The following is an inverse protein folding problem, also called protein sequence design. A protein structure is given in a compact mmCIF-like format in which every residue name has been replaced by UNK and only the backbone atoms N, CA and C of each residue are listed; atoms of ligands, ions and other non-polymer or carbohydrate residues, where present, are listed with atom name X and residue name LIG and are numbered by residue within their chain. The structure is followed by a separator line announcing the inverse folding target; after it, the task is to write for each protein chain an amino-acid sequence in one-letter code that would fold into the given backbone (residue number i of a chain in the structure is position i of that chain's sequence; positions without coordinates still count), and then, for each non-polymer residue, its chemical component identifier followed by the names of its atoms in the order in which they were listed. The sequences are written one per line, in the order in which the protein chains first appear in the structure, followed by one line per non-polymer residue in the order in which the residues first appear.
data_IF_932404672236
#
_entry.id   IF_932404672236
#
_cell.length_a   1.000
_cell.length_b   1.000
_cell.length_c   1.000
_cell.angle_alpha   90.00
_cell.angle_beta   90.00
_cell.angle_gamma   90.00
#
_symmetry.space_group_name_H-M   'P 1'
#
loop_
_entity.id
_entity.type
_entity.pdbx_description
1 polymer ?
#
# COMPACT_ATOMS: atom_id res chain seq x y z
N UNK A 1 13.73 15.99 24.31
CA UNK A 1 14.12 14.57 23.11
C UNK A 1 14.01 14.92 21.96
N UNK A 2 15.53 14.87 21.68
CA UNK A 2 15.46 14.82 19.82
C UNK A 2 14.82 13.05 19.07
N UNK A 3 13.32 13.41 18.81
CA UNK A 3 13.33 12.13 18.20
C UNK A 3 14.06 12.34 17.06
N UNK A 4 14.87 10.74 16.83
CA UNK A 4 16.15 10.79 15.66
C UNK A 4 14.97 10.15 14.46
N UNK A 5 15.17 11.29 13.30
CA UNK A 5 14.53 10.74 12.01
C UNK A 5 14.54 9.99 11.72
N UNK A 6 13.16 8.65 11.77
CA UNK A 6 13.74 7.27 11.32
C UNK A 6 13.49 7.82 9.53
N UNK A 7 14.64 6.75 9.19
CA UNK A 7 14.67 6.62 7.47
C UNK A 7 14.03 6.07 7.36
N UNK A 8 13.05 6.73 6.12
CA UNK A 8 11.93 6.36 5.15
C UNK A 8 12.26 5.00 4.35
N UNK A 9 11.47 3.53 4.63
CA UNK A 9 11.78 2.30 4.37
C UNK A 9 12.01 2.43 2.61
N UNK A 10 12.42 2.03 2.11
CA UNK A 10 12.98 2.20 0.52
C UNK A 10 12.09 0.82 0.02
N UNK A 11 11.57 1.06 -1.17
CA UNK A 11 10.76 0.54 -2.33
C UNK A 11 11.45 -0.84 -2.54
N UNK A 12 10.68 -1.92 -2.04
CA UNK A 12 11.60 -3.70 -2.75
C UNK A 12 11.30 -3.35 -3.95
N UNK A 13 12.51 -4.35 -4.79
CA UNK A 13 12.73 -4.35 -6.19
C UNK A 13 11.97 -5.15 -6.80
N UNK A 14 11.08 -6.07 -5.73
CA UNK A 14 10.23 -6.86 -6.49
C UNK A 14 9.04 -6.20 -6.78
N UNK A 15 8.27 -4.82 -6.23
CA UNK A 15 7.39 -3.92 -6.25
C UNK A 15 7.22 -3.06 -7.19
N UNK A 16 6.29 -2.84 -7.51
CA UNK A 16 5.55 -1.81 -8.48
C UNK A 16 4.45 -1.24 -7.72
N UNK A 17 4.24 0.06 -7.86
CA UNK A 17 3.55 0.51 -6.87
C UNK A 17 3.21 1.98 -7.88
N UNK A 18 1.69 2.34 -8.01
CA UNK A 18 1.10 3.68 -8.80
C UNK A 18 -0.18 4.56 -7.82
N UNK A 19 -0.84 5.27 -8.25
CA UNK A 19 -1.58 5.88 -7.82
C UNK A 19 -2.43 6.72 -9.16
N UNK A 20 -4.06 7.22 -8.89
CA UNK A 20 -4.60 7.73 -10.08
C UNK A 20 -5.79 8.27 -9.92
N UNK A 21 -6.62 8.76 -10.84
CA UNK A 21 -7.96 9.38 -10.63
C UNK A 21 -8.49 8.32 -11.83
N UNK A 22 -9.73 8.02 -11.23
CA UNK A 22 -11.08 7.90 -12.17
C UNK A 22 -12.05 8.85 -11.88
N UNK A 23 -12.19 9.73 -13.35
CA UNK A 23 -13.16 10.90 -13.31
C UNK A 23 -14.34 10.49 -13.89
N UNK A 24 -14.59 9.25 -14.94
CA UNK A 24 -15.96 8.54 -14.89
C UNK A 24 -16.65 8.04 -13.70
N UNK A 25 -18.61 7.58 -14.11
CA UNK A 25 -18.75 7.28 -12.94
C UNK A 25 -18.35 5.67 -12.78
N UNK A 26 -18.86 4.98 -11.94
CA UNK A 26 -18.71 3.00 -11.62
C UNK A 26 -17.78 2.65 -12.13
N UNK A 27 -16.45 3.19 -11.37
CA UNK A 27 -15.62 2.50 -11.75
C UNK A 27 -15.16 1.20 -11.61
N UNK A 28 -15.55 0.75 -10.69
CA UNK A 28 -15.88 -0.52 -10.10
C UNK A 28 -16.44 -1.29 -11.12
N UNK A 29 -17.39 -1.62 -12.37
CA UNK A 29 -18.18 -1.81 -12.71
C UNK A 29 -16.50 -2.03 -14.57
N UNK A 30 -16.05 -0.60 -14.43
CA UNK A 30 -14.94 -0.56 -15.65
C UNK A 30 -14.07 -1.70 -15.06
N UNK A 31 -13.35 -2.27 -13.98
CA UNK A 31 -12.55 -2.88 -13.58
C UNK A 31 -13.06 -4.01 -13.73
N UNK A 32 -14.46 -4.63 -13.05
CA UNK A 32 -15.01 -5.93 -13.29
C UNK A 32 -14.83 -6.42 -15.41
N UNK A 33 -15.44 -5.55 -15.32
CA UNK A 33 -15.62 -5.99 -17.27
C UNK A 33 -14.55 -5.89 -17.65
N UNK A 34 -13.52 -5.33 -17.42
CA UNK A 34 -12.15 -5.48 -18.14
C UNK A 34 -11.42 -6.89 -17.69
N UNK A 35 -10.82 -6.85 -16.21
CA UNK A 35 -10.59 -8.12 -15.40
C UNK A 35 -11.61 -9.42 -16.19
N UNK A 36 -12.84 -9.31 -16.63
CA UNK A 36 -13.13 -10.08 -16.81
C UNK A 36 -13.03 -10.96 -18.25
N UNK A 37 -12.73 -9.67 -19.09
CA UNK A 37 -12.57 -9.87 -20.42
C UNK A 37 -11.08 -10.34 -20.22
N UNK A 38 -10.05 -9.62 -19.69
CA UNK A 38 -8.46 -10.55 -19.55
C UNK A 38 -9.01 -11.84 -19.02
N UNK A 39 -9.63 -12.07 -18.56
CA UNK A 39 -9.67 -13.39 -18.00
C UNK A 39 -10.06 -14.60 -18.72
N UNK A 40 -11.09 -14.22 -20.00
CA UNK A 40 -11.77 -14.69 -20.40
C UNK A 40 -10.73 -14.90 -21.88
N UNK A 41 -9.78 -14.05 -21.71
CA UNK A 41 -8.34 -14.01 -22.65
C UNK A 41 -7.69 -14.82 -22.34
N UNK A 42 -7.57 -15.43 -21.49
CA UNK A 42 -6.41 -16.38 -20.70
C UNK A 42 -4.69 -15.33 -20.09
N UNK A 43 -5.13 -14.27 -20.34
CA UNK A 43 -4.35 -13.06 -19.73
C UNK A 43 -4.17 -13.13 -18.53
N UNK A 44 -4.81 -12.88 -17.53
CA UNK A 44 -5.37 -12.82 -16.21
C UNK A 44 -5.53 -14.48 -15.83
N UNK A 45 -4.79 -14.86 -15.04
CA UNK A 45 -4.90 -16.27 -14.21
C UNK A 45 -6.35 -16.23 -13.43
N UNK A 46 -6.50 -15.33 -13.00
CA UNK A 46 -7.41 -15.11 -11.96
C UNK A 46 -7.72 -13.98 -11.38
N UNK A 47 -9.17 -13.04 -10.85
CA UNK A 47 -8.85 -12.00 -10.08
C UNK A 47 -10.33 -12.22 -9.25
N UNK A 48 -10.24 -10.74 -8.28
CA UNK A 48 -11.38 -11.24 -7.12
C UNK A 48 -12.14 -9.63 -6.61
N UNK A 49 -13.16 -9.72 -6.57
CA UNK A 49 -13.55 -8.13 -6.34
C UNK A 49 -13.48 -8.75 -4.71
N UNK A 50 -13.35 -7.62 -3.41
CA UNK A 50 -13.63 -8.17 -2.36
C UNK A 50 -14.12 -7.25 -1.50
N UNK A 51 -15.18 -8.19 -0.77
CA UNK A 51 -16.65 -7.10 -0.21
C UNK A 51 -15.71 -5.99 0.39
N UNK A 52 -16.53 -5.23 0.73
CA UNK A 52 -16.24 -3.48 2.01
C UNK A 52 -16.52 -4.04 3.21
N UNK A 53 -16.20 -4.84 3.57
CA UNK A 53 -16.24 -5.51 4.81
C UNK A 53 -15.29 -5.94 5.36
N UNK A 54 -14.48 -6.39 4.36
CA UNK A 54 -13.06 -6.76 4.52
C UNK A 54 -12.07 -5.63 4.56
N UNK A 55 -12.27 -4.50 3.96
CA UNK A 55 -11.57 -3.32 3.39
C UNK A 55 -11.38 -2.38 4.62
N UNK A 56 -10.12 -1.76 4.72
CA UNK A 56 -10.24 -0.76 5.83
C UNK A 56 -11.31 0.60 5.16
N UNK A 57 -12.30 0.98 5.77
CA UNK A 57 -13.14 2.26 5.50
C UNK A 57 -13.73 1.97 4.46
N UNK A 58 -14.16 0.58 4.10
CA UNK A 58 -15.19 0.53 3.25
C UNK A 58 -14.93 0.47 1.54
N UNK A 59 -13.82 0.82 1.28
CA UNK A 59 -13.20 0.87 -0.20
C UNK A 59 -12.97 -0.37 -0.74
N UNK A 60 -13.50 -0.47 -2.09
CA UNK A 60 -13.99 -1.43 -2.58
C UNK A 60 -12.36 -2.17 -3.28
N UNK A 61 -11.70 -2.96 -3.20
CA UNK A 61 -10.60 -3.67 -3.60
C UNK A 61 -10.92 -4.81 -4.88
N UNK A 62 -9.74 -4.66 -5.41
CA UNK A 62 -9.42 -5.66 -6.63
C UNK A 62 -8.41 -6.51 -6.76
N UNK A 63 -8.07 -7.99 -6.65
CA UNK A 63 -7.05 -8.53 -6.25
C UNK A 63 -6.71 -8.96 -7.96
N UNK A 64 -6.03 -9.33 -8.40
CA UNK A 64 -5.67 -10.10 -9.93
C UNK A 64 -4.20 -10.55 -9.76
N UNK A 65 -4.15 -11.66 -10.46
CA UNK A 65 -3.06 -12.44 -10.66
C UNK A 65 -2.76 -13.05 -11.90
N UNK A 66 -1.20 -12.58 -12.58
CA UNK A 66 -1.39 -12.94 -13.92
C UNK A 66 0.20 -13.71 -14.19
N UNK A 67 0.63 -14.36 -14.94
CA UNK A 67 2.55 -14.78 -15.58
C UNK A 67 2.76 -13.64 -16.45
N UNK A 68 3.71 -12.89 -16.00
CA UNK A 68 4.49 -12.21 -16.85
C UNK A 68 5.55 -12.76 -17.27
N UNK A 69 6.56 -13.94 -17.20
CA UNK A 69 7.20 -14.51 -17.94
C UNK A 69 7.42 -15.99 -17.50
N UNK A 70 7.99 -16.88 -18.16
CA UNK A 70 7.92 -18.14 -17.68
C UNK A 70 8.65 -18.31 -16.38
N UNK A 71 7.77 -18.88 -15.03
CA UNK A 71 7.60 -18.87 -14.07
C UNK A 71 7.95 -17.60 -13.09
N UNK A 72 7.14 -16.47 -14.23
CA UNK A 72 7.32 -15.40 -13.03
C UNK A 72 6.14 -15.12 -12.74
N UNK A 73 4.94 -15.38 -11.31
CA UNK A 73 3.81 -14.40 -11.21
C UNK A 73 3.72 -12.95 -10.70
N UNK A 74 2.73 -12.12 -11.27
CA UNK A 74 2.55 -11.10 -10.96
C UNK A 74 1.49 -11.08 -9.75
N UNK A 75 1.49 -10.77 -8.42
CA UNK A 75 0.39 -10.53 -7.95
C UNK A 75 -0.06 -9.28 -7.58
N UNK A 76 -1.21 -8.45 -7.37
CA UNK A 76 -1.55 -6.64 -7.15
C UNK A 76 -2.67 -6.74 -6.98
N UNK A 77 -2.58 -5.75 -6.07
CA UNK A 77 -4.15 -5.54 -5.59
C UNK A 77 -4.26 -3.46 -6.12
N UNK A 78 -5.59 -3.76 -6.70
CA UNK A 78 -6.15 -2.26 -6.84
C UNK A 78 -7.23 -1.68 -5.81
N UNK A 79 -7.43 -0.66 -4.90
CA UNK A 79 -8.36 -0.27 -4.21
C UNK A 79 -8.42 1.24 -4.57
N UNK A 80 -10.01 1.00 -4.27
CA UNK A 80 -10.68 2.42 -4.72
C UNK A 80 -11.11 3.03 -3.27
N UNK A 81 -10.64 4.68 -3.24
CA UNK A 81 -11.16 5.69 -2.11
C UNK A 81 -12.59 5.49 -2.45
N UNK A 82 -13.30 6.41 -1.78
CA UNK A 82 -14.59 6.60 -2.00
C UNK A 82 -14.88 7.93 -3.02
N UNK A 83 -16.12 8.13 -3.42
CA UNK A 83 -16.27 8.42 -4.71
C UNK A 83 -15.51 9.95 -4.24
N UNK A 84 -15.20 11.10 -4.67
CA UNK A 84 -15.23 12.19 -4.25
C UNK A 84 -15.17 13.28 -5.47
N UNK A 85 -16.10 14.53 -5.15
CA UNK A 85 -16.94 15.28 -6.34
C UNK A 85 -15.71 15.42 -7.59
N UNK A 86 -14.49 15.02 -7.30
CA UNK A 86 -13.61 15.25 -8.38
C UNK A 86 -13.41 13.98 -9.25
N UNK A 87 -13.72 12.64 -9.10
CA UNK A 87 -12.97 11.75 -9.13
C UNK A 87 -13.35 10.55 -8.22
N UNK A 88 -13.27 8.99 -8.32
CA UNK A 88 -12.18 7.99 -7.43
C UNK A 88 -11.26 7.83 -7.29
N UNK A 89 -10.47 8.22 -6.22
CA UNK A 89 -9.32 8.15 -6.73
C UNK A 89 -8.88 6.11 -6.35
N UNK A 90 -7.98 6.08 -6.33
CA UNK A 90 -7.06 4.34 -6.76
C UNK A 90 -5.52 4.49 -6.50
N UNK A 91 -5.29 3.46 -5.55
CA UNK A 91 -3.86 2.81 -5.46
C UNK A 91 -3.79 1.82 -5.88
N UNK A 92 -2.57 1.32 -6.66
CA UNK A 92 -1.93 0.03 -6.70
C UNK A 92 -1.22 -0.05 -6.62
N UNK A 93 -1.43 -1.51 -5.72
CA UNK A 93 0.13 -2.18 -5.56
C UNK A 93 0.34 -3.76 -6.02
N UNK A 94 1.43 -3.71 -7.18
CA UNK A 94 2.17 -5.18 -7.48
C UNK A 94 3.19 -5.07 -7.06
N UNK A 95 3.47 -6.75 -6.58
CA UNK A 95 4.64 -7.85 -6.71
C UNK A 95 4.63 -8.64 -7.53
N UNK A 96 5.86 -9.25 -7.61
CA UNK A 96 6.34 -10.37 -8.65
C UNK A 96 7.54 -11.30 -7.70
N UNK A 97 7.29 -12.29 -8.36
CA UNK A 97 7.91 -13.41 -7.36
C UNK A 97 9.87 -13.02 -7.73
N UNK A 98 10.29 -12.10 -8.30
CA UNK A 98 11.49 -11.54 -8.82
C UNK A 98 11.50 -10.27 -8.76
N UNK A 99 12.55 -9.15 -8.97
CA UNK A 99 13.32 -7.91 -9.30
C UNK A 99 12.07 -7.87 -10.35
N UNK A 100 11.30 -6.82 -10.15
CA UNK A 100 10.62 -6.28 -11.34
C UNK A 100 11.08 -5.61 -12.35
N UNK A 101 10.81 -6.60 -13.69
CA UNK A 101 11.63 -5.83 -15.28
C UNK A 101 10.54 -4.55 -16.00
N UNK A 102 11.17 -3.98 -16.14
CA UNK A 102 10.55 -2.76 -16.34
C UNK A 102 9.71 -2.98 -17.88
N UNK A 103 10.54 -4.02 -18.78
CA UNK A 103 9.80 -4.76 -20.17
C UNK A 103 8.12 -5.44 -19.63
N UNK A 104 8.46 -5.68 -18.26
CA UNK A 104 6.70 -6.15 -18.23
C UNK A 104 5.74 -5.27 -18.59
N UNK A 105 4.53 -5.60 -18.81
CA UNK A 105 3.42 -4.46 -18.80
C UNK A 105 2.69 -4.05 -17.76
N UNK A 106 2.69 -2.61 -17.51
CA UNK A 106 2.84 -1.96 -16.60
C UNK A 106 1.12 -2.74 -15.87
N UNK A 107 1.03 -2.87 -14.35
CA UNK A 107 0.15 -3.51 -13.49
C UNK A 107 -1.07 -2.55 -13.80
N UNK A 108 -1.33 -1.72 -13.73
CA UNK A 108 -2.06 -0.69 -14.32
C UNK A 108 -2.94 -1.00 -15.21
N UNK A 109 -2.48 -1.67 -16.57
CA UNK A 109 -3.16 -1.91 -17.86
C UNK A 109 -3.62 -3.40 -17.77
N UNK A 110 -3.73 -4.23 -16.41
CA UNK A 110 -4.44 -5.18 -16.11
C UNK A 110 -5.05 -4.84 -15.53
N UNK A 111 -5.72 -3.96 -14.98
CA UNK A 111 -6.79 -3.59 -14.21
C UNK A 111 -8.12 -2.44 -15.05
N UNK A 112 -7.04 -1.62 -16.24
CA UNK A 112 -7.72 -0.35 -16.52
C UNK A 112 -8.21 -0.81 -18.00
N UNK A 113 -9.07 -0.39 -18.69
CA UNK A 113 -9.09 -0.82 -20.36
C UNK A 113 -7.87 0.49 -20.90
N UNK A 114 -7.35 0.16 -21.64
CA UNK A 114 -6.20 0.74 -22.58
C UNK A 114 -7.17 1.84 -23.66
N UNK A 115 -8.01 2.46 -23.28
CA UNK A 115 -8.86 3.32 -24.60
C UNK A 115 -8.14 5.18 -24.32
N UNK A 116 -8.20 6.00 -25.64
CA UNK A 116 -7.28 7.41 -25.82
C UNK A 116 -8.41 8.13 -24.93
N UNK A 117 -9.26 7.90 -24.67
CA UNK A 117 -10.18 8.28 -23.92
C UNK A 117 -10.31 8.01 -22.08
N UNK A 118 -9.86 7.49 -22.14
CA UNK A 118 -10.33 6.66 -20.52
C UNK A 118 -10.04 7.53 -19.68
N UNK A 119 -10.89 7.37 -18.68
CA UNK A 119 -11.43 8.12 -17.41
C UNK A 119 -10.14 8.25 -16.26
N UNK A 120 -9.74 7.17 -16.20
CA UNK A 120 -8.95 6.51 -15.18
C UNK A 120 -7.44 7.22 -14.84
N UNK A 121 -7.02 7.43 -16.03
CA UNK A 121 -5.63 7.62 -16.17
C UNK A 121 -5.25 9.13 -15.70
N UNK A 122 -5.54 9.59 -14.71
CA UNK A 122 -5.43 10.90 -13.71
C UNK A 122 -4.01 11.20 -12.87
N UNK A 123 -3.53 11.42 -12.61
CA UNK A 123 -2.69 11.59 -11.31
C UNK A 123 -3.45 12.44 -10.22
N UNK A 124 -3.10 12.32 -9.11
CA UNK A 124 -4.26 12.77 -8.17
C UNK A 124 -3.74 14.24 -7.50
N UNK A 125 -2.34 14.66 -7.61
CA UNK A 125 -2.02 16.29 -7.03
C UNK A 125 -1.94 16.71 -8.26
N UNK A 126 -1.65 16.72 -9.18
CA UNK A 126 -1.70 17.76 -10.78
C UNK A 126 -3.05 17.44 -11.33
N UNK A 127 -3.43 16.60 -11.25
CA UNK A 127 -4.64 16.21 -12.17
C UNK A 127 -4.17 15.84 -13.56
N UNK A 128 -2.94 15.92 -14.11
CA UNK A 128 -2.37 15.19 -15.62
C UNK A 128 -2.71 13.97 -16.15
N UNK A 129 -2.93 13.84 -17.16
CA UNK A 129 -3.31 12.70 -17.86
C UNK A 129 -1.99 11.71 -17.64
N UNK A 130 -1.48 10.60 -17.83
CA UNK A 130 -1.01 9.52 -18.27
C UNK A 130 -0.31 9.36 -19.18
N UNK A 131 0.61 8.60 -20.09
CA UNK A 131 0.56 9.01 -21.26
C UNK A 131 0.22 10.01 -22.36
N UNK A 132 -0.01 10.67 -21.53
CA UNK A 132 -0.30 11.98 -22.62
C UNK A 132 0.82 13.52 -22.53
N UNK A 133 0.42 14.27 -23.56
CA UNK A 133 1.41 15.56 -23.49
C UNK A 133 0.69 16.15 -22.48
N UNK A 134 0.92 16.91 -21.37
CA UNK A 134 0.32 17.64 -20.71
C UNK A 134 0.81 19.32 -20.11
N UNK A 135 0.34 20.11 -21.30
CA UNK A 135 1.22 21.42 -21.72
C UNK A 135 1.04 22.24 -20.06
N UNK A 136 1.61 22.63 -19.87
CA UNK A 136 1.95 23.62 -18.33
C UNK A 136 0.72 24.75 -18.68
N UNK A 137 -0.16 25.23 -17.63
CA UNK A 137 -1.34 25.87 -17.91
C UNK A 137 -0.14 27.20 -18.02
N UNK A 138 -0.95 28.41 -19.14
CA UNK A 138 -0.77 29.50 -19.48
C UNK A 138 -0.39 30.55 -17.89
N UNK A 139 -1.12 30.57 -17.05
CA UNK A 139 -1.62 30.94 -16.19
C UNK A 139 -0.11 30.74 -15.01
N UNK A 140 0.68 31.80 -14.71
CA UNK A 140 1.72 31.80 -13.81
C UNK A 140 1.58 31.10 -12.79
N UNK A 141 0.08 31.62 -11.82
CA UNK A 141 -0.05 31.03 -10.54
C UNK A 141 -0.33 29.60 -10.41
N UNK A 142 -1.16 29.25 -11.15
CA UNK A 142 -1.33 27.55 -11.73
C UNK A 142 -0.11 27.11 -12.22
N UNK A 143 0.79 27.41 -12.68
CA UNK A 143 2.26 26.40 -13.47
C UNK A 143 3.19 26.51 -12.31
N UNK A 144 2.94 27.15 -11.52
CA UNK A 144 4.07 27.44 -10.35
C UNK A 144 3.21 26.22 -9.19
N UNK A 145 1.92 26.30 -9.08
CA UNK A 145 0.77 25.49 -8.48
C UNK A 145 1.04 24.01 -8.85
N UNK A 146 1.11 23.59 -10.19
CA UNK A 146 1.49 22.42 -10.61
C UNK A 146 2.60 21.29 -10.61
N UNK A 147 3.86 22.66 -11.30
CA UNK A 147 5.23 22.50 -10.49
C UNK A 147 5.96 21.92 -9.39
N UNK A 148 4.84 22.76 -8.16
CA UNK A 148 5.10 22.15 -6.73
C UNK A 148 4.15 21.12 -6.51
N UNK A 149 3.53 20.71 -6.55
CA UNK A 149 2.41 19.86 -6.85
C UNK A 149 3.45 18.03 -7.64
N UNK A 150 3.78 18.44 -8.58
CA UNK A 150 4.72 17.45 -8.89
C UNK A 150 5.91 17.11 -8.79
N UNK A 151 6.81 17.89 -7.49
CA UNK A 151 7.93 18.46 -6.95
C UNK A 151 7.57 17.21 -5.43
N UNK A 152 6.60 17.46 -5.06
CA UNK A 152 5.81 16.79 -3.59
C UNK A 152 5.44 15.48 -4.14
N UNK A 153 5.07 15.47 -5.26
CA UNK A 153 4.51 13.95 -5.52
C UNK A 153 5.44 12.75 -5.47
N UNK A 154 5.25 11.99 -4.81
CA UNK A 154 6.15 10.84 -4.64
C UNK A 154 5.79 9.40 -5.20
N UNK A 155 4.60 9.28 -6.12
CA UNK A 155 4.27 7.98 -6.50
C UNK A 155 4.40 8.19 -8.32
N UNK A 156 4.64 9.35 -8.69
CA UNK A 156 4.69 9.43 -10.07
C UNK A 156 6.36 10.08 -10.32
N UNK A 157 6.54 10.12 -11.03
CA UNK A 157 8.01 10.98 -11.80
C UNK A 157 7.62 11.44 -13.03
N UNK A 158 7.42 12.71 -12.73
CA UNK A 158 7.71 14.03 -13.21
C UNK A 158 8.71 14.49 -14.13
N UNK A 159 8.70 14.84 -15.36
CA UNK A 159 9.36 14.98 -16.28
C UNK A 159 8.96 16.01 -17.24
N UNK A 160 9.56 17.25 -16.86
CA UNK A 160 9.51 18.89 -17.37
C UNK A 160 10.49 18.75 -18.49
N UNK A 161 10.28 19.13 -20.00
CA UNK A 161 10.21 19.28 -21.39
C UNK A 161 9.90 20.60 -21.69
N UNK A 162 10.88 21.17 -22.15
CA UNK A 162 11.03 22.57 -22.67
C UNK A 162 10.97 22.51 -24.10
N UNK A 163 10.00 23.59 -24.89
CA UNK A 163 9.94 23.57 -26.35
C UNK A 163 10.41 24.84 -26.90
N UNK A 164 11.93 24.79 -27.03
CA UNK A 164 12.91 25.59 -27.58
C UNK A 164 12.14 26.57 -28.91
N UNK A 165 11.18 25.48 -29.40
CA UNK A 165 10.36 25.40 -30.56
C UNK A 165 9.08 24.95 -31.06
N UNK A 166 8.47 25.29 -31.55
CA UNK A 166 6.89 24.63 -31.82
C UNK A 166 7.11 23.13 -32.63
N UNK A 167 7.05 22.25 -31.19
CA UNK A 167 6.92 20.80 -32.23
C UNK A 167 6.32 20.61 -33.62
N UNK A 168 6.96 19.91 -34.36
CA UNK A 168 6.08 19.24 -35.32
C UNK A 168 5.56 18.12 -34.95
N UNK A 169 4.53 17.31 -35.90
CA UNK A 169 3.27 16.64 -35.54
C UNK A 169 4.15 15.68 -34.85
N UNK A 170 4.86 14.87 -35.31
CA UNK A 170 5.54 13.77 -34.49
C UNK A 170 6.14 14.30 -32.71
N UNK A 171 6.85 15.28 -33.03
CA UNK A 171 7.07 16.02 -31.32
C UNK A 171 5.57 16.04 -30.36
N UNK A 172 4.75 16.34 -31.00
CA UNK A 172 3.93 16.79 -30.20
C UNK A 172 3.25 15.45 -29.55
N UNK A 173 3.73 14.32 -29.76
CA UNK A 173 3.28 12.94 -29.10
C UNK A 173 4.19 13.16 -27.59
N UNK A 174 3.66 12.13 -27.04
CA UNK A 174 4.13 12.08 -25.43
C UNK A 174 5.46 11.29 -25.82
N UNK A 175 6.07 11.28 -25.25
CA UNK A 175 7.33 10.78 -25.13
C UNK A 175 7.05 9.48 -23.62
N UNK A 176 6.26 9.27 -23.42
CA UNK A 176 5.52 8.04 -22.62
C UNK A 176 5.45 6.76 -23.02
N UNK A 177 4.90 6.62 -23.91
CA UNK A 177 4.92 5.62 -24.74
C UNK A 177 6.27 5.01 -25.55
N UNK A 178 7.12 5.86 -25.66
CA UNK A 178 8.55 4.94 -26.07
C UNK A 178 9.28 4.84 -24.96
N UNK A 179 8.77 5.08 -23.88
CA UNK A 179 9.91 3.71 -22.47
C UNK A 179 9.02 2.95 -22.82
N UNK A 180 10.01 2.11 -21.72
CA UNK A 180 9.30 0.68 -21.28
C UNK A 180 7.87 0.62 -20.44
N UNK A 181 7.04 -0.78 -20.84
CA UNK A 181 5.88 -0.23 -20.52
C UNK A 181 5.60 -0.49 -19.42
N UNK A 182 6.56 -1.19 -18.78
CA UNK A 182 6.47 -0.98 -16.54
C UNK A 182 6.21 0.50 -16.19
N UNK A 183 6.79 1.22 -17.00
CA UNK A 183 6.93 3.03 -16.66
C UNK A 183 5.33 3.87 -17.28
N UNK A 184 4.86 2.96 -17.90
CA UNK A 184 3.44 4.28 -18.84
C UNK A 184 2.86 4.74 -17.72
N UNK A 185 2.66 4.18 -16.21
CA UNK A 185 1.38 4.56 -15.65
C UNK A 185 2.10 5.03 -14.68
N UNK A 186 3.44 5.54 -14.57
CA UNK A 186 4.39 5.89 -13.65
C UNK A 186 5.09 7.43 -13.87
N UNK A 187 5.20 7.78 -15.02
CA UNK A 187 5.83 8.71 -15.68
C UNK A 187 4.83 9.64 -16.40
N UNK A 188 5.29 11.15 -16.19
CA UNK A 188 3.87 12.29 -16.51
C UNK A 188 5.03 13.74 -17.11
N UNK A 189 4.47 13.56 -18.41
CA UNK A 189 5.24 14.15 -19.20
C UNK A 189 4.40 16.01 -19.27
N UNK A 190 5.22 16.85 -18.37
CA UNK A 190 5.10 18.40 -18.07
C UNK A 190 5.70 19.31 -19.75
N UNK A 191 5.32 19.73 -20.38
CA UNK A 191 5.31 20.42 -21.60
C UNK A 191 5.76 22.01 -21.66
N UNK A 192 6.39 23.15 -21.23
CA UNK A 192 6.43 23.97 -21.36
C UNK A 192 6.67 24.74 -22.51
N UNK A 193 6.05 25.84 -22.61
CA UNK A 193 5.90 26.55 -24.09
C UNK A 193 7.40 27.52 -24.21
N UNK A 194 7.25 27.67 -25.28
CA UNK A 194 9.15 28.66 -25.25
C UNK A 194 9.06 29.77 -24.56
N UNK A 195 7.83 30.61 -24.26
CA UNK A 195 7.95 31.73 -23.55
C UNK A 195 7.99 31.28 -21.60
N UNK A 196 7.34 30.15 -21.54
CA UNK A 196 7.34 29.48 -20.18
C UNK A 196 8.51 29.60 -19.49
N UNK A 197 9.79 29.25 -20.11
CA UNK A 197 11.14 28.94 -19.57
C UNK A 197 11.59 29.57 -17.78
N UNK A 198 11.32 31.08 -18.07
CA UNK A 198 11.71 31.75 -17.27
C UNK A 198 10.87 31.62 -15.87
N UNK A 199 9.40 31.01 -15.97
CA UNK A 199 8.97 30.86 -14.89
C UNK A 199 8.73 29.35 -14.77
N UNK A 200 9.01 28.40 -14.73
CA UNK A 200 9.19 27.10 -14.72
C UNK A 200 10.72 27.32 -13.89
N UNK A 201 12.04 27.84 -14.90
CA UNK A 201 13.18 27.96 -13.43
C UNK A 201 13.06 28.47 -12.24
N UNK A 202 11.84 29.46 -12.12
CA UNK A 202 11.52 30.67 -11.08
C UNK A 202 10.98 29.58 -10.72
N UNK A 203 10.07 28.51 -10.63
CA UNK A 203 9.39 27.27 -9.77
C UNK A 203 10.04 26.49 -9.21
N UNK A 204 11.09 26.41 -9.59
CA UNK A 204 11.90 25.22 -9.68
C UNK A 204 13.29 25.37 -8.41
N UNK A 205 13.44 26.62 -8.73
CA UNK A 205 14.69 27.85 -7.41
C UNK A 205 14.76 26.87 -6.38
N UNK A 206 13.70 26.33 -5.40
CA UNK A 206 13.65 26.05 -4.11
C UNK A 206 13.99 24.36 -4.10
N UNK A 207 14.16 24.20 -5.22
CA UNK A 207 14.44 22.97 -5.26
C UNK A 207 15.84 22.48 -5.77
N UNK A 208 16.57 23.56 -6.32
CA UNK A 208 17.78 23.78 -6.99
C UNK A 208 18.03 22.87 -8.35
N UNK A 209 16.99 22.83 -8.80
CA UNK A 209 17.18 22.20 -10.27
C UNK A 209 17.16 23.31 -11.29
N UNK A 210 17.07 23.14 -12.48
CA UNK A 210 16.92 24.13 -13.85
C UNK A 210 16.35 23.35 -14.91
N UNK A 211 15.82 24.09 -15.54
CA UNK A 211 15.53 23.54 -16.64
C UNK A 211 16.17 23.83 -17.98
N UNK A 212 17.46 23.55 -19.02
CA UNK A 212 18.07 24.07 -20.03
C UNK A 212 17.02 24.57 -20.92
N UNK A 213 17.23 25.30 -21.72
CA UNK A 213 16.34 26.00 -22.93
C UNK A 213 16.49 25.00 -23.81
N UNK A 214 15.60 24.62 -24.16
CA UNK A 214 15.24 23.23 -25.27
C UNK A 214 15.44 21.86 -24.96
N UNK A 215 15.43 21.66 -23.72
CA UNK A 215 16.18 20.63 -23.01
C UNK A 215 14.94 19.96 -22.06
N UNK A 216 15.31 19.09 -21.01
CA UNK A 216 14.60 18.26 -20.35
C UNK A 216 15.04 18.25 -19.05
N UNK A 217 14.18 17.63 -17.81
CA UNK A 217 14.55 17.84 -16.06
C UNK A 217 13.96 16.74 -16.07
N UNK A 218 14.21 15.56 -15.58
CA UNK A 218 13.32 14.50 -14.36
C UNK A 218 13.64 15.51 -13.30
N UNK A 219 12.50 15.59 -12.73
CA UNK A 219 12.23 16.04 -11.20
C UNK A 219 12.37 15.35 -10.05
N UNK A 220 13.33 15.90 -9.44
CA UNK A 220 13.66 14.84 -8.06
C UNK A 220 12.90 14.60 -6.91
N UNK A 221 11.54 14.87 -6.83
CA UNK A 221 10.81 14.99 -6.06
C UNK A 221 10.75 15.58 -4.85
N UNK A 222 10.29 15.53 -3.92
CA UNK A 222 10.65 15.94 -1.99
C UNK A 222 10.16 14.89 -1.40
N UNK A 223 10.86 13.57 -0.60
CA UNK A 223 12.59 14.14 -0.44
C UNK A 223 12.75 13.28 -1.55
N UNK A 224 14.19 14.15 -2.12
CA UNK A 224 14.77 13.33 -3.83
C UNK A 224 15.50 12.08 -2.99
N UNK A 225 15.24 11.27 -3.94
CA UNK A 225 16.17 9.88 -3.93
C UNK A 225 17.71 9.73 -3.45
N UNK A 226 17.96 9.35 -2.93
CA UNK A 226 19.45 8.65 -2.37
C UNK A 226 20.11 8.57 -4.13
N UNK A 227 21.37 9.39 -3.98
CA UNK A 227 21.93 9.30 -5.53
C UNK A 227 21.50 10.15 -6.57
N UNK A 228 20.08 10.70 -6.08
CA UNK A 228 20.22 11.92 -7.29
C UNK A 228 21.15 13.08 -7.65
N UNK A 229 21.42 13.53 -8.62
CA UNK A 229 22.30 14.90 -8.73
C UNK A 229 21.60 15.08 -10.07
N UNK A 230 21.58 16.66 -10.08
CA UNK A 230 20.32 17.54 -11.15
C UNK A 230 21.29 17.34 -12.41
N UNK A 231 22.16 17.52 -12.38
CA UNK A 231 23.50 16.73 -13.54
C UNK A 231 23.17 16.26 -14.48
N UNK A 232 22.73 14.87 -13.58
CA UNK A 232 22.66 13.55 -14.46
C UNK A 232 21.51 13.70 -14.99
N UNK A 233 20.63 13.91 -14.78
CA UNK A 233 18.86 14.07 -14.56
C UNK A 233 18.30 15.28 -15.63
N UNK A 234 19.40 16.20 -16.27
CA UNK A 234 19.12 17.59 -16.81
C UNK A 234 19.81 16.36 -18.49
N UNK A 235 18.85 16.93 -19.48
CA UNK A 235 18.88 17.09 -20.55
C UNK A 235 19.18 18.26 -21.31
N UNK A 236 20.32 18.48 -22.00
CA UNK A 236 20.58 19.73 -22.50
C UNK A 236 20.09 20.53 -23.58
N UNK A 237 19.15 19.47 -24.27
CA UNK A 237 18.92 19.76 -25.68
C UNK A 237 18.01 18.42 -26.28
N UNK A 238 16.61 18.61 -26.09
CA UNK A 238 15.76 17.30 -26.80
C UNK A 238 14.98 18.21 -27.97
N UNK A 239 15.56 17.14 -28.79
CA UNK A 239 14.84 17.55 -30.50
C UNK A 239 13.25 16.74 -30.39
N UNK A 240 12.39 17.55 -30.75
CA UNK A 240 11.04 16.78 -30.61
C UNK A 240 10.90 17.03 -32.27
N UNK A 241 11.81 16.67 -33.23
CA UNK A 241 11.43 16.85 -34.75
C UNK A 241 11.28 14.99 -35.08
N UNK A 242 10.31 14.12 -34.52
CA UNK A 242 10.40 13.10 -34.85
C UNK A 242 11.67 12.19 -34.56
N UNK A 243 12.89 12.37 -34.56
CA UNK A 243 13.75 11.63 -33.95
C UNK A 243 13.65 10.74 -32.42
N UNK A 244 13.72 10.20 -32.51
CA UNK A 244 13.99 8.80 -31.44
C UNK A 244 14.37 9.30 -29.93
N UNK A 245 14.47 10.23 -29.03
CA UNK A 245 14.98 11.06 -27.95
C UNK A 245 15.91 10.60 -27.00
N UNK A 246 16.27 9.51 -27.31
CA UNK A 246 17.07 8.31 -26.40
C UNK A 246 18.18 9.10 -25.13
N UNK A 247 18.66 10.34 -25.67
CA UNK A 247 19.39 11.22 -24.68
C UNK A 247 18.15 11.47 -23.43
N UNK A 248 16.92 11.59 -23.75
CA UNK A 248 15.98 11.83 -22.52
C UNK A 248 15.34 10.68 -21.81
N UNK A 249 15.09 9.67 -22.72
CA UNK A 249 14.34 8.16 -22.17
C UNK A 249 15.43 7.69 -21.01
N UNK A 250 16.83 7.63 -21.01
CA UNK A 250 17.74 7.27 -20.24
C UNK A 250 17.93 7.50 -18.98
N UNK A 251 18.24 8.91 -18.71
CA UNK A 251 17.63 9.55 -17.67
C UNK A 251 16.23 9.22 -17.21
N UNK A 252 15.46 9.41 -17.16
CA UNK A 252 13.96 8.78 -16.66
C UNK A 252 14.48 6.66 -16.58
N UNK A 253 14.89 6.57 -17.64
CA UNK A 253 15.28 4.92 -16.99
C UNK A 253 16.30 4.74 -15.72
N UNK A 254 17.52 5.64 -15.61
CA UNK A 254 18.50 5.40 -14.81
C UNK A 254 17.48 6.25 -13.40
N UNK A 255 16.37 7.27 -13.53
CA UNK A 255 15.91 7.69 -12.10
C UNK A 255 14.53 6.69 -11.46
N UNK A 256 14.23 6.04 -12.51
CA UNK A 256 13.03 4.32 -11.85
C UNK A 256 13.63 3.62 -11.26
N UNK A 257 15.37 3.46 -11.66
CA UNK A 257 16.09 2.25 -11.13
C UNK A 257 16.82 3.15 -9.69
N UNK A 258 16.35 4.39 -9.18
CA UNK A 258 16.86 4.65 -8.11
C UNK A 258 16.57 3.81 -6.64
N UNK A 259 17.28 3.97 -5.95
CA UNK A 259 16.13 3.33 -4.16
C UNK A 259 15.74 4.27 -4.03
N UNK A 260 13.83 4.66 -4.18
CA UNK A 260 13.38 5.43 -3.59
C UNK A 260 12.41 5.04 -2.37
N UNK A 261 11.85 6.18 -1.29
CA UNK A 261 11.11 5.84 -0.46
C UNK A 261 10.16 5.28 -0.67
N UNK A 262 9.19 5.00 -0.14
CA UNK A 262 7.99 4.32 0.04
C UNK A 262 7.29 5.61 -0.18
N UNK A 263 6.36 5.62 -1.48
CA UNK A 263 4.98 7.16 -1.10
C UNK A 263 4.60 7.07 0.25
N UNK A 264 3.65 7.53 0.74
CA UNK A 264 3.04 7.58 1.86
C UNK A 264 1.94 6.49 1.98
N UNK A 265 1.68 6.03 2.43
CA UNK A 265 0.40 4.96 2.53
C UNK A 265 0.67 4.08 1.53
N UNK A 266 1.88 3.97 1.16
CA UNK A 266 2.10 3.02 0.08
C UNK A 266 2.54 1.56 0.58
N UNK A 267 3.32 1.84 2.04
CA UNK A 267 3.75 0.93 2.91
C UNK A 267 2.76 -0.11 3.42
N UNK A 268 1.53 0.10 3.90
CA UNK A 268 -0.12 0.01 4.56
C UNK A 268 -0.29 -0.72 3.16
N UNK A 269 -0.05 -0.50 2.22
CA UNK A 269 -1.15 -0.83 0.70
C UNK A 269 0.17 -2.14 0.71
N UNK A 270 0.89 -2.00 0.91
CA UNK A 270 1.96 -3.55 0.71
C UNK A 270 1.72 -4.58 1.86
N UNK A 271 2.14 -3.97 2.76
CA UNK A 271 1.88 -4.88 3.69
C UNK A 271 0.24 -5.28 3.50
N UNK A 272 -0.55 -4.96 3.51
CA UNK A 272 -2.38 -5.58 2.99
C UNK A 272 -2.28 -6.38 2.15
N UNK A 273 -1.46 -5.91 0.90
CA UNK A 273 -0.85 -7.38 -0.16
C UNK A 273 -0.16 -8.54 0.12
N UNK A 274 0.60 -8.40 1.48
CA UNK A 274 1.43 -9.49 1.66
C UNK A 274 0.52 -10.43 3.07
N UNK A 275 0.17 -9.69 3.39
CA UNK A 275 -0.30 -10.55 5.24
C UNK A 275 -2.15 -10.60 4.39
N UNK A 276 -2.77 -10.19 3.71
CA UNK A 276 -4.25 -10.08 3.46
C UNK A 276 -4.76 -10.75 2.08
N UNK A 277 -3.63 -10.96 1.13
CA UNK A 277 -3.60 -12.20 0.41
C UNK A 277 -4.75 -12.95 0.15
N UNK A 278 -6.18 -12.77 -1.07
CA UNK A 278 -6.86 -14.40 -0.48
C UNK A 278 -6.60 -14.94 -2.03
N UNK A 279 -6.63 -14.64 -3.05
CA UNK A 279 -6.03 -15.17 -4.63
C UNK A 279 -5.07 -16.56 -4.74
N UNK A 280 -5.11 -17.59 -4.26
CA UNK A 280 -4.31 -18.62 -3.96
C UNK A 280 -5.03 -19.44 -4.98
N UNK A 281 -4.01 -20.08 -5.42
CA UNK A 281 -4.00 -21.66 -6.35
C UNK A 281 -4.26 -22.68 -4.90
N UNK A 282 -5.40 -23.73 -5.85
CA UNK A 282 -5.30 -24.99 -5.05
C UNK A 282 -4.24 -25.39 -4.40
N UNK A 283 -2.93 -25.79 -5.24
CA UNK A 283 -2.08 -26.08 -4.58
C UNK A 283 -1.17 -25.06 -3.48
N UNK A 284 -1.00 -23.84 -3.89
CA UNK A 284 -0.68 -23.28 -2.57
C UNK A 284 -1.95 -23.29 -1.37
N UNK A 285 -3.03 -22.60 -1.55
CA UNK A 285 -4.07 -23.55 -0.67
C UNK A 285 -3.34 -25.07 0.24
N UNK A 286 -3.67 -25.95 -0.67
CA UNK A 286 -3.03 -27.66 0.28
C UNK A 286 -1.67 -26.86 0.80
N UNK A 287 -0.97 -26.35 0.46
CA UNK A 287 0.56 -26.11 0.75
C UNK A 287 0.60 -25.76 2.22
N UNK A 288 -0.59 -24.39 2.15
CA UNK A 288 -0.71 -23.83 3.34
C UNK A 288 -1.46 -24.85 4.65
N UNK A 289 -2.46 -25.30 4.15
CA UNK A 289 -3.52 -26.44 4.98
C UNK A 289 -2.50 -27.57 5.54
N UNK A 290 -1.64 -27.93 4.67
CA UNK A 290 -0.79 -28.71 5.06
C UNK A 290 0.44 -29.03 6.28
N UNK A 291 1.20 -27.10 5.79
CA UNK A 291 2.09 -26.54 7.00
C UNK A 291 0.76 -26.85 8.40
N UNK A 292 -0.36 -26.10 8.45
CA UNK A 292 -1.28 -25.77 9.79
C UNK A 292 -1.14 -27.21 10.07
N UNK A 293 -2.01 -27.99 9.49
CA UNK A 293 -1.78 -29.37 9.85
C UNK A 293 -0.63 -29.93 10.60
N UNK A 294 0.91 -29.73 9.88
CA UNK A 294 1.61 -30.36 10.73
C UNK A 294 2.10 -29.30 12.10
N UNK A 295 1.92 -27.67 12.04
CA UNK A 295 2.06 -27.12 13.36
C UNK A 295 1.36 -27.50 14.54
N UNK A 296 -0.19 -27.32 14.21
CA UNK A 296 -1.09 -28.29 15.16
C UNK A 296 -0.73 -29.72 15.59
N UNK A 297 -0.26 -30.60 14.72
CA UNK A 297 0.40 -32.11 15.09
C UNK A 297 1.29 -31.43 15.96
N UNK A 298 2.47 -30.95 15.59
CA UNK A 298 4.02 -30.68 16.57
C UNK A 298 3.16 -29.77 18.08
N UNK A 299 2.33 -28.51 18.32
CA UNK A 299 1.74 -28.08 19.02
C UNK A 299 1.07 -29.49 20.11
N UNK A 300 0.55 -30.39 19.39
CA UNK A 300 -0.41 -31.29 20.19
C UNK A 300 0.98 -32.64 20.72
N UNK A 301 1.87 -32.61 19.82
CA UNK A 301 3.10 -33.45 20.58
C UNK A 301 3.64 -32.86 21.56
N UNK A 302 3.65 -31.67 21.50
CA UNK A 302 4.20 -31.40 22.69
C UNK A 302 3.60 -30.53 24.16
N UNK A 303 2.13 -31.01 23.72
CA UNK A 303 1.19 -30.60 24.79
C UNK A 303 1.51 -31.87 25.19
N UNK A 304 1.34 -33.01 24.51
CA UNK A 304 1.45 -34.44 25.05
C UNK A 304 2.91 -34.80 25.93
N UNK A 305 4.11 -34.26 25.89
CA UNK A 305 5.04 -34.43 26.11
C UNK A 305 5.08 -33.79 27.43
N UNK A 306 4.56 -32.74 27.28
CA UNK A 306 4.67 -31.46 28.63
C UNK A 306 3.30 -32.75 29.32
N UNK A 307 2.48 -33.23 29.45
CA UNK A 307 1.74 -33.78 30.22
C UNK A 307 2.65 -35.38 30.81
N UNK A 308 2.92 -35.95 30.04
CA UNK A 308 4.21 -36.80 30.55
C UNK A 308 5.20 -36.33 31.33
N UNK A 309 5.76 -35.51 31.36
CA UNK A 309 6.57 -34.75 32.18
C UNK A 309 6.22 -34.37 33.49
N UNK A 310 4.85 -33.72 33.52
CA UNK A 310 4.25 -33.36 34.56
C UNK A 310 3.37 -34.61 35.75
N UNK A 311 3.00 -35.92 34.79
CA UNK A 311 2.85 -37.33 35.23
C UNK A 311 4.33 -37.86 36.42
N UNK A 312 5.12 -38.01 35.43
CA UNK A 312 6.40 -38.21 35.89
C UNK A 312 6.70 -37.27 37.42
N UNK A 313 6.77 -36.28 37.10
CA UNK A 313 7.12 -35.28 38.10
C UNK A 313 6.65 -35.65 39.63
N UNK A 314 4.98 -35.72 39.26
CA UNK A 314 4.13 -36.04 40.34
C UNK A 314 4.02 -37.72 40.78
N UNK A 315 4.47 -38.39 39.89
CA UNK A 315 4.81 -39.90 40.58
C UNK A 315 5.85 -39.99 41.26
N UNK A 316 7.43 -39.50 41.02
CA UNK A 316 8.38 -39.01 41.90
C UNK A 316 8.13 -38.38 43.12
N UNK A 317 7.81 -37.50 43.33
CA UNK A 317 6.88 -36.36 44.16
C UNK A 317 6.40 -37.21 45.04
N UNK A 318 5.88 -38.80 44.98
CA UNK A 318 4.24 -39.50 45.72
C UNK A 318 5.67 -40.06 46.35
N UNK A 319 6.57 -40.86 44.96
CA UNK A 319 7.51 -41.98 45.87
C UNK A 319 8.55 -40.88 46.73
N UNK A 320 8.85 -39.72 47.22
CA UNK A 320 9.80 -38.82 48.05
C UNK A 320 8.84 -38.93 49.09
N UNK A 321 7.35 -38.23 48.87
CA UNK A 321 6.57 -38.61 50.33
C UNK A 321 6.07 -40.08 50.70
N UNK A 322 6.45 -40.83 50.12
CA UNK A 322 6.38 -42.42 50.65
C UNK A 322 7.57 -42.75 51.71
N UNK A 323 8.46 -42.40 50.75
CA UNK A 323 10.15 -42.33 51.34
C UNK A 323 10.12 -41.64 52.73
N UNK A 324 9.96 -40.77 52.65
CA UNK A 324 9.97 -39.72 54.39
C UNK A 324 8.75 -39.99 54.86
N UNK A 325 7.43 -40.97 54.67
CA UNK A 325 6.40 -41.39 55.63
C UNK A 325 6.75 -43.23 56.12
N UNK A 326 7.81 -43.96 55.59
CA UNK A 326 8.52 -45.07 55.23
C UNK A 326 9.80 -44.95 57.06
N UNK A 327 10.26 -44.05 56.56
CA UNK A 327 11.48 -43.13 57.20
C UNK A 327 10.93 -42.63 58.61
N UNK A 328 9.41 -42.13 58.84
CA UNK A 328 8.88 -42.02 60.11
C UNK A 328 8.20 -42.75 60.81
N UNK A 329 8.26 -44.33 60.15
CA UNK A 329 7.62 -45.29 60.68
C UNK A 329 8.06 -46.08 61.28
N UNK A 330 9.76 -46.52 61.33
CA UNK A 330 10.67 -46.89 62.12
C UNK A 330 10.61 -46.32 63.14
N UNK A 331 10.13 -47.50 64.26
CA UNK A 331 10.67 -47.12 66.12
C UNK A 331 11.80 -47.06 66.27
N UNK A 332 12.44 -45.83 66.55
CA UNK A 332 13.94 -45.40 67.23
C UNK A 332 14.67 -44.50 66.47
N UNK A 333 14.79 -43.81 65.30
CA UNK A 333 16.29 -42.97 64.59
C UNK A 333 15.55 -41.59 65.00
N UNK A 334 16.82 -40.63 65.16
CA UNK A 334 16.91 -39.01 65.70
C UNK A 334 15.81 -38.55 64.39
N UNK A 335 15.68 -37.35 65.18
CA UNK A 335 14.73 -36.36 63.90
C UNK A 335 15.99 -35.45 63.45
N UNK A 336 15.82 -35.53 62.01
CA UNK A 336 16.65 -34.40 61.79
C UNK A 336 16.50 -32.91 61.51
N UNK A 337 17.07 -32.40 62.10
CA UNK A 337 16.69 -30.66 62.28
C UNK A 337 16.45 -30.31 60.90
N UNK A 338 15.76 -29.33 60.36
CA UNK A 338 15.20 -28.36 59.26
C UNK A 338 16.91 -27.70 58.56
N UNK A 339 17.07 -28.60 57.14
CA UNK A 339 18.19 -28.09 56.99
C UNK A 339 17.52 -26.90 55.67
N UNK A 340 18.76 -25.83 55.84
CA UNK A 340 18.03 -24.63 55.20
C UNK A 340 17.13 -24.83 53.55
N UNK A 341 16.75 -24.00 53.44
CA UNK A 341 16.15 -23.51 52.23
C UNK A 341 17.43 -23.60 50.75
N UNK A 342 17.93 -24.59 50.31
CA UNK A 342 18.32 -25.01 48.83
C UNK A 342 17.06 -24.62 47.45
N UNK A 343 17.30 -23.48 47.12
CA UNK A 343 16.71 -23.29 45.86
C UNK A 343 16.06 -24.23 45.01
N UNK A 344 14.75 -23.91 45.08
CA UNK A 344 13.89 -25.02 44.16
C UNK A 344 13.75 -25.10 42.69
N UNK A 345 13.93 -25.99 42.16
CA UNK A 345 13.83 -26.32 40.77
C UNK A 345 13.08 -25.97 40.21
N UNK A 346 11.74 -25.63 40.23
CA UNK A 346 10.41 -25.55 39.76
C UNK A 346 10.28 -24.05 39.63
N UNK A 347 11.02 -23.38 40.20
CA UNK A 347 11.41 -21.69 39.59
C UNK A 347 12.08 -21.72 38.26
N UNK A 348 13.00 -22.62 38.07
CA UNK A 348 13.66 -22.52 36.06
C UNK A 348 12.30 -22.86 35.48
N UNK A 349 11.57 -23.81 35.64
CA UNK A 349 10.74 -24.61 34.32
C UNK A 349 9.65 -23.51 34.49
N UNK A 350 8.83 -22.22 35.81
CA UNK A 350 8.27 -21.21 35.40
C UNK A 350 8.80 -20.29 34.30
N UNK A 351 9.91 -20.19 34.19
CA UNK A 351 10.83 -19.02 33.11
C UNK A 351 10.75 -19.03 32.42
N UNK A 352 10.45 -20.85 32.05
CA UNK A 352 10.34 -21.17 30.59
C UNK A 352 9.22 -21.21 29.84
N UNK A 353 7.99 -21.76 31.29
CA UNK A 353 6.71 -20.95 30.84
C UNK A 353 6.09 -20.33 30.43
N UNK A 354 7.10 -19.06 31.05
CA UNK A 354 6.34 -17.75 30.96
C UNK A 354 7.30 -17.36 29.79
N UNK A 355 8.19 -17.44 29.25
CA UNK A 355 8.68 -16.78 27.86
C UNK A 355 7.71 -17.93 26.44
N UNK A 356 7.32 -19.00 26.75
CA UNK A 356 6.41 -19.70 25.79
C UNK A 356 5.10 -18.65 25.64
N UNK A 357 4.51 -18.87 26.84
CA UNK A 357 3.12 -17.65 27.09
C UNK A 357 3.32 -16.14 26.60
N UNK A 358 4.42 -15.63 26.65
CA UNK A 358 4.51 -14.66 25.86
C UNK A 358 4.77 -14.48 23.86
N UNK A 359 5.25 -15.49 24.04
CA UNK A 359 5.20 -15.81 22.55
C UNK A 359 3.72 -16.51 21.85
N UNK A 360 2.79 -16.52 22.02
CA UNK A 360 1.45 -17.29 21.96
C UNK A 360 0.44 -15.83 22.50
N UNK A 361 1.14 -15.03 22.99
CA UNK A 361 0.09 -14.09 23.60
C UNK A 361 0.54 -12.69 22.45
N UNK A 362 1.40 -12.46 21.62
CA UNK A 362 1.51 -11.95 20.33
C UNK A 362 1.06 -12.32 19.34
N UNK A 363 0.22 -13.54 18.86
CA UNK A 363 -0.19 -14.06 18.08
C UNK A 363 -1.59 -14.19 17.78
N UNK A 364 -2.27 -13.08 18.67
CA UNK A 364 -4.08 -13.56 19.47
C UNK A 364 -4.42 -12.36 18.49
N UNK A 365 -5.56 -12.31 17.10
CA UNK A 365 -6.44 -11.17 16.69
C UNK A 365 -6.93 -10.93 18.20
N UNK A 366 -7.40 -9.46 18.00
CA UNK A 366 -8.18 -8.84 18.83
C UNK A 366 -10.07 -8.73 18.36
N UNK A 367 -10.77 -8.93 19.07
CA UNK A 367 -11.70 -9.51 18.79
C UNK A 367 -11.94 -8.53 19.37
N UNK A 368 -12.81 -7.19 18.79
CA UNK A 368 -13.83 -6.10 19.84
C UNK A 368 -14.78 -6.57 19.97
N UNK A 369 -15.48 -7.14 21.04
CA UNK A 369 -16.97 -7.49 21.78
C UNK A 369 -17.27 -6.09 22.28
N UNK A 370 -17.95 -4.76 21.77
CA UNK A 370 -18.48 -4.11 22.49
C UNK A 370 -19.89 -4.77 23.10
N UNK A 371 -19.67 -4.70 24.61
CA UNK A 371 -20.65 -4.99 25.63
C UNK A 371 -21.80 -3.65 25.83
N UNK A 372 -23.33 -4.00 25.12
CA UNK A 372 -24.28 -3.39 25.22
C UNK A 372 -25.03 -3.83 26.76
N UNK A 373 -24.74 -2.89 27.85
CA UNK A 373 -25.74 -2.34 29.17
C UNK A 373 -27.38 -1.84 28.74
N UNK A 374 -28.41 -3.13 28.33
CA UNK A 374 -29.15 -2.34 28.31
C UNK A 374 -29.72 -1.79 29.95
N UNK A 375 -30.20 -0.86 30.39
CA UNK A 375 -31.51 -0.45 31.52
C UNK A 375 -32.19 -0.07 30.66
N UNK A 376 -33.77 0.39 31.12
CA UNK A 376 -35.11 0.47 31.03
C UNK A 376 -35.41 0.26 32.02
N UNK A 377 -36.56 0.90 32.87
CA UNK A 377 -38.16 0.89 32.60
C UNK A 377 -38.86 2.22 32.59
N UNK A 378 -39.45 2.34 32.01
CA UNK A 378 -40.95 3.66 31.63
C UNK A 378 -41.84 3.11 32.91
N UNK A 379 -42.90 4.18 32.50
CA UNK A 379 -42.79 4.97 32.25
C UNK A 379 -43.87 6.34 32.51
N UNK A 380 -44.12 7.30 31.81
CA UNK A 380 -44.82 8.58 32.54
C UNK A 380 -45.55 9.71 31.14
N UNK A 381 -47.00 9.55 31.14
CA UNK A 381 -47.08 10.41 29.77
C UNK A 381 -47.96 11.67 30.52
N UNK A 382 -48.10 12.80 29.56
CA UNK A 382 -47.87 13.88 29.02
C UNK A 382 -48.02 15.27 30.06
N UNK A 383 -47.72 16.46 29.45
CA UNK A 383 -48.84 17.29 29.40
C UNK A 383 -48.76 18.57 28.03
N UNK A 384 -49.68 18.57 27.43
CA UNK A 384 -50.53 19.80 26.74
C UNK A 384 -50.28 21.15 27.49
N UNK A 385 -49.92 22.20 26.60
CA UNK A 385 -50.45 23.67 26.40
C UNK A 385 -49.80 24.03 25.69
N UNK A 386 -50.04 24.61 24.31
CA UNK A 386 -51.03 25.86 24.06
C UNK A 386 -50.55 27.30 24.72
N UNK A 387 -50.19 27.71 23.58
CA UNK A 387 -50.19 29.21 23.03
C UNK A 387 -49.46 30.09 22.12
N UNK A 388 -49.88 30.46 20.69
CA UNK A 388 -50.94 31.55 20.31
C UNK A 388 -50.54 31.97 19.37
N UNK A 389 -50.74 32.88 18.69
CA UNK A 389 -50.89 33.68 18.07
C UNK A 389 -50.07 34.75 16.56
N UNK A 390 -49.81 35.27 15.89
CA UNK A 390 -51.42 35.59 14.78
C UNK A 390 -50.98 35.82 13.57
N UNK A 391 -51.92 36.04 12.41
CA UNK A 391 -51.84 36.87 11.32
C UNK A 391 -51.09 37.04 10.40
N UNK A 392 -50.57 37.34 9.29
CA UNK A 392 -51.86 37.36 8.22
C UNK A 392 -51.66 38.42 7.21
N UNK A 393 -52.35 38.18 5.99
CA UNK A 393 -52.65 39.03 5.03
C UNK A 393 -51.55 38.73 3.94
N UNK A 394 -51.84 38.04 2.69
CA UNK A 394 -52.42 38.69 1.61
C UNK A 394 -51.63 39.77 0.47
N UNK A 395 -51.83 39.37 -0.83
CA UNK A 395 -51.77 40.34 -1.72
C UNK A 395 -51.07 41.06 -2.68
N UNK A 396 -51.40 40.72 -3.97
CA UNK A 396 -50.44 41.63 -5.02
C UNK A 396 -49.35 40.78 -5.45
N UNK A 397 -49.75 39.95 -6.88
CA UNK A 397 -50.21 40.48 -8.14
C UNK A 397 -49.16 41.73 -9.34
N UNK A 398 -48.95 41.46 -10.04
CA UNK A 398 -48.70 42.11 -11.34
C UNK A 398 -47.79 42.87 -11.67
N UNK A 399 -46.73 42.38 -12.60
CA UNK A 399 -45.49 43.00 -13.66
C UNK A 399 -45.74 42.57 -14.87
#
# INVERSE_FOLDING_TARGET
MHIAATVPPTSPATVWQARGRHTGPAAPDVLRKNLQALKDAETVQDFMELPDADTPEGETAFEARWPVAEGVTVRARLTLAEWSGRGQEWTLTAEAEQPWDLRWPSPAAMFWPWEADSLWGHETVTGERFLDTNPLPADEKELRRTLRGALRDTWSIHVVVHEAMTPDEEGRRSLVPLLPPGLHHRVIEHRAAPHQLRTVNWALKESGVEVPRGGALVLPGVPAPAGYDAADFTVRSVFLDGTRPTEMLDPVLRFAALPRPLPAAADAALTVLREQWRLLTLEEELARERKLVAMYKEALEAMTESRELYREAAEHAHEALAAYREAAALPGGPRPAPARKSGSPFRQLGRTLERFKESTKSLRPQSTTTATTTASPAPAEPPQQDADDTTGATGSDRG
#
